data_IF_021674729225
#
_entry.id   IF_021674729225
#
_cell.length_a   1.000
_cell.length_b   1.000
_cell.length_c   1.000
_cell.angle_alpha   90.00
_cell.angle_beta   90.00
_cell.angle_gamma   90.00
#
_symmetry.space_group_name_H-M   'P 1'
#
loop_
_entity.id
_entity.type
_entity.pdbx_description
1 polymer ?
#
# COMPACT_ATOMS: atom_id res chain seq x y z
N UNK A 1 -7.21 -30.70 -9.25
CA UNK A 1 -7.53 -29.74 -10.01
C UNK A 1 -7.58 -28.68 -9.19
N UNK A 2 -6.99 -27.66 -9.59
CA UNK A 2 -6.65 -26.50 -8.85
C UNK A 2 -7.97 -25.37 -8.84
N UNK A 3 -8.59 -24.87 -7.80
CA UNK A 3 -9.51 -24.19 -7.80
C UNK A 3 -8.96 -22.97 -8.54
N UNK A 4 -10.26 -22.48 -9.71
CA UNK A 4 -10.36 -21.60 -10.33
C UNK A 4 -10.14 -19.94 -9.46
N UNK A 5 -10.82 -19.87 -8.09
CA UNK A 5 -10.90 -18.62 -7.44
C UNK A 5 -9.44 -18.08 -7.63
N UNK A 6 -7.86 -18.93 -8.06
CA UNK A 6 -7.05 -19.00 -7.12
C UNK A 6 -6.03 -17.67 -8.23
N UNK A 7 -6.99 -16.91 -9.48
CA UNK A 7 -6.91 -15.97 -10.64
C UNK A 7 -6.94 -14.65 -9.74
N UNK A 8 -7.85 -14.93 -8.93
CA UNK A 8 -7.81 -13.02 -8.18
C UNK A 8 -6.76 -13.02 -8.14
N UNK A 9 -6.39 -11.40 -8.65
CA UNK A 9 -4.61 -11.31 -8.01
C UNK A 9 -5.08 -11.48 -6.44
N UNK A 10 -4.02 -12.12 -6.17
CA UNK A 10 -3.88 -12.68 -4.30
C UNK A 10 -3.04 -11.39 -3.85
N UNK A 11 -2.62 -9.97 -4.48
CA UNK A 11 -2.17 -8.87 -4.43
C UNK A 11 -2.90 -7.42 -3.95
N UNK A 12 -2.56 -6.95 -3.62
CA UNK A 12 -2.90 -5.52 -3.24
C UNK A 12 -1.66 -4.53 -3.58
N UNK A 13 -2.45 -2.96 -4.10
CA UNK A 13 -1.74 -2.01 -4.03
C UNK A 13 -1.34 -1.35 -2.94
N UNK A 14 -0.62 -0.28 -2.46
CA UNK A 14 -0.48 0.54 -1.40
C UNK A 14 -0.07 1.85 -1.94
N UNK A 15 -0.78 3.05 -1.22
CA UNK A 15 -0.21 4.39 -1.55
C UNK A 15 0.79 4.81 -0.34
N UNK A 16 1.77 5.64 -0.28
CA UNK A 16 2.69 5.36 0.97
C UNK A 16 2.77 7.44 1.48
N UNK A 17 1.59 7.95 1.48
CA UNK A 17 1.60 9.46 1.21
C UNK A 17 2.51 10.17 0.00
N UNK A 18 2.34 11.05 0.22
CA UNK A 18 3.67 12.12 -0.43
C UNK A 18 4.85 12.16 0.63
N UNK A 19 5.69 11.65 0.07
CA UNK A 19 6.97 10.93 1.09
C UNK A 19 8.11 12.10 0.38
N UNK A 20 8.71 12.71 1.93
CA UNK A 20 10.47 13.18 1.73
C UNK A 20 11.36 12.47 1.00
N UNK A 21 11.08 12.26 -0.36
CA UNK A 21 12.75 11.73 -0.81
C UNK A 21 12.86 12.55 -1.54
N UNK A 22 14.22 11.80 -2.35
CA UNK A 22 15.13 12.43 -3.23
C UNK A 22 14.24 12.69 -4.72
N UNK A 23 13.16 11.52 -4.77
CA UNK A 23 11.96 11.42 -5.74
C UNK A 23 11.23 12.80 -5.84
N UNK A 24 10.90 13.19 -4.71
CA UNK A 24 10.25 14.89 -4.41
C UNK A 24 10.81 15.89 -4.44
N UNK A 25 11.98 15.76 -4.72
CA UNK A 25 13.65 17.17 -4.48
C UNK A 25 13.14 18.30 -3.74
N UNK A 26 12.75 17.74 -2.63
CA UNK A 26 12.60 18.39 -1.45
C UNK A 26 11.80 19.43 -1.24
N UNK A 27 10.65 19.99 -2.41
CA UNK A 27 10.14 20.57 -2.49
C UNK A 27 8.64 20.87 -1.08
N UNK A 28 9.28 20.59 -0.09
CA UNK A 28 8.56 20.76 1.33
C UNK A 28 7.55 20.26 1.21
N UNK A 29 7.20 19.17 0.59
CA UNK A 29 5.20 18.74 0.42
C UNK A 29 5.05 17.45 0.77
N UNK A 30 6.67 16.70 1.19
CA UNK A 30 6.01 15.05 2.28
C UNK A 30 6.60 14.90 3.14
N UNK A 31 6.00 14.26 3.71
CA UNK A 31 5.76 13.50 5.32
C UNK A 31 7.36 13.23 5.31
N UNK A 32 7.96 12.79 6.55
CA UNK A 32 9.01 11.89 6.90
C UNK A 32 9.06 10.66 6.14
N UNK A 33 9.84 10.32 5.59
CA UNK A 33 10.20 8.69 5.35
C UNK A 33 9.96 7.63 6.20
N UNK A 34 10.07 7.90 7.32
CA UNK A 34 9.48 7.28 8.92
C UNK A 34 8.34 7.07 9.28
N UNK A 35 7.54 8.41 8.43
CA UNK A 35 5.87 8.47 8.70
C UNK A 35 5.29 7.05 7.57
N UNK A 36 5.99 7.56 5.86
CA UNK A 36 5.53 6.45 5.16
C UNK A 36 5.86 4.99 5.25
N UNK A 37 7.35 4.75 5.79
CA UNK A 37 7.64 3.19 5.96
C UNK A 37 6.45 2.78 7.08
N UNK A 38 5.75 3.61 8.02
CA UNK A 38 4.63 2.66 8.94
C UNK A 38 3.74 2.42 8.27
N UNK A 39 3.52 3.23 7.16
CA UNK A 39 2.20 2.35 6.31
C UNK A 39 2.18 1.22 5.44
N UNK A 40 3.49 1.21 5.33
CA UNK A 40 4.42 0.41 4.42
C UNK A 40 4.20 -1.12 5.26
N UNK A 41 4.68 -0.51 6.56
CA UNK A 41 5.00 -2.48 7.15
C UNK A 41 3.30 -2.08 7.82
N UNK A 42 2.75 -1.58 8.75
CA UNK A 42 1.40 -2.03 8.87
C UNK A 42 0.88 -2.97 7.69
N UNK A 43 0.69 -2.29 6.27
CA UNK A 43 -0.28 -2.94 5.38
C UNK A 43 0.72 -4.25 5.24
N UNK A 44 1.78 -4.28 4.98
CA UNK A 44 2.29 -5.57 4.52
C UNK A 44 2.83 -6.92 5.35
N UNK A 45 2.10 -6.59 6.87
CA UNK A 45 1.88 -7.56 7.91
C UNK A 45 0.63 -8.17 8.01
N UNK A 46 -0.43 -7.67 7.51
CA UNK A 46 -1.56 -8.15 7.29
C UNK A 46 -1.81 -9.78 7.44
N UNK A 47 -3.31 -10.02 7.99
CA UNK A 47 -3.06 -11.65 7.77
C UNK A 47 -3.06 -11.66 5.91
N UNK A 48 -2.84 -13.25 5.91
CA UNK A 48 -2.84 -13.56 4.22
C UNK A 48 -4.32 -13.18 4.11
N UNK A 49 -5.51 -13.36 4.63
CA UNK A 49 -6.87 -13.33 4.39
C UNK A 49 -7.01 -11.41 4.37
N UNK A 50 -6.33 -10.51 4.07
CA UNK A 50 -6.21 -9.43 3.99
C UNK A 50 -6.63 -8.79 2.57
N UNK A 51 -6.63 -7.54 2.04
CA UNK A 51 -7.37 -6.83 0.70
C UNK A 51 -6.89 -7.86 -0.18
N UNK A 52 -7.51 -8.00 -1.33
CA UNK A 52 -7.08 -8.80 -2.50
C UNK A 52 -7.53 -7.37 -3.42
N UNK A 53 -7.04 -7.21 -5.14
CA UNK A 53 -7.51 -6.68 -5.57
C UNK A 53 -7.90 -5.23 -5.40
N UNK A 54 -7.28 -5.04 -4.76
CA UNK A 54 -7.51 -3.45 -3.88
C UNK A 54 -6.29 -2.61 -4.02
N UNK A 55 -6.80 -0.97 -4.14
CA UNK A 55 -5.75 0.26 -3.73
C UNK A 55 -6.23 0.66 -2.11
N UNK A 56 -5.07 0.54 -1.62
CA UNK A 56 -5.01 0.72 -0.10
C UNK A 56 -4.30 1.55 0.52
N UNK A 57 -4.57 2.43 1.61
CA UNK A 57 -3.38 3.50 2.20
C UNK A 57 -4.13 3.51 3.30
N UNK A 58 -3.19 5.00 4.51
CA UNK A 58 -3.26 4.38 5.98
C UNK A 58 -4.92 4.56 6.44
N UNK A 59 -5.92 5.16 5.80
CA UNK A 59 -7.36 5.51 5.53
C UNK A 59 -8.45 4.54 5.11
N UNK A 60 -7.97 3.44 4.74
CA UNK A 60 -8.15 1.87 4.08
C UNK A 60 -8.38 2.12 2.59
N UNK A 61 -9.32 1.30 1.71
CA UNK A 61 -9.58 1.11 0.31
C UNK A 61 -9.94 2.07 -0.61
N UNK A 62 -9.25 2.65 -1.37
CA UNK A 62 -9.56 4.03 -2.19
C UNK A 62 -9.70 3.41 -3.85
N UNK A 63 -10.81 4.21 -4.29
CA UNK A 63 -11.49 3.73 -5.67
C UNK A 63 -10.13 3.73 -6.84
N UNK A 64 -10.30 2.62 -7.10
CA UNK A 64 -9.32 2.28 -8.48
C UNK A 64 -9.96 1.83 -9.98
#
# INVERSE_FOLDING_TARGET
MLDPSGLAASGWSLETGTTATDMTAAFGIGRPPEESAKVVVALATLDPDGPTGTLQDENGALPW
#
